data_IF_929795853088
#
_entry.id   IF_929795853088
#
_cell.length_a   1.000
_cell.length_b   1.000
_cell.length_c   1.000
_cell.angle_alpha   90.00
_cell.angle_beta   90.00
_cell.angle_gamma   90.00
#
_symmetry.space_group_name_H-M   'P 1'
#
loop_
_entity.id
_entity.type
_entity.pdbx_description
1 polymer ?
#
# COMPACT_ATOMS: atom_id res chain seq x y z
N UNK A 1 -13.92 22.08 3.14
CA UNK A 1 -13.49 20.53 2.11
C UNK A 1 -12.09 19.99 2.58
N UNK A 2 -11.26 19.34 2.83
CA UNK A 2 -10.21 19.49 2.87
C UNK A 2 -9.61 19.33 1.83
N UNK A 3 -8.60 20.67 1.46
CA UNK A 3 -7.70 20.96 0.25
C UNK A 3 -6.68 19.64 -0.16
N UNK A 4 -6.55 18.69 -1.10
CA UNK A 4 -5.23 18.11 -1.33
C UNK A 4 -5.70 16.58 -1.07
N UNK A 5 -7.23 16.49 -0.88
CA UNK A 5 -7.39 14.98 -0.36
C UNK A 5 -8.16 14.25 -1.61
N UNK A 6 -7.47 13.51 -2.03
CA UNK A 6 -7.93 12.28 -3.27
C UNK A 6 -7.99 11.11 -2.77
N UNK A 7 -8.93 10.30 -3.14
CA UNK A 7 -9.35 9.07 -3.25
C UNK A 7 -9.07 8.29 -4.61
N UNK A 8 -7.88 7.31 -4.46
CA UNK A 8 -7.51 6.58 -5.08
C UNK A 8 -7.81 5.47 -5.13
N UNK A 9 -8.36 4.56 -6.40
CA UNK A 9 -9.27 3.64 -6.78
C UNK A 9 -7.80 2.16 -7.20
N UNK A 10 -7.56 1.88 -6.18
CA UNK A 10 -6.00 0.51 -6.22
C UNK A 10 -6.54 -0.52 -6.58
N UNK A 11 -8.13 -1.05 -6.41
CA UNK A 11 -8.52 -2.57 -6.63
C UNK A 11 -7.51 -3.22 -4.98
N UNK A 12 -7.53 -4.37 -5.21
CA UNK A 12 -7.39 -4.99 -4.38
C UNK A 12 -7.92 -6.65 -3.60
N UNK A 13 -8.58 -6.92 -2.22
CA UNK A 13 -9.20 -7.34 -2.01
C UNK A 13 -10.82 -7.36 -2.75
N UNK A 14 -10.85 -6.05 -2.88
CA UNK A 14 -11.93 -6.03 -3.87
C UNK A 14 -11.62 -4.99 -5.43
N UNK A 15 -12.63 -5.08 -6.52
CA UNK A 15 -12.21 -4.18 -7.51
C UNK A 15 -12.22 -2.79 -6.76
N UNK A 16 -13.36 -2.35 -6.31
CA UNK A 16 -13.28 -0.90 -5.74
C UNK A 16 -12.74 -0.67 -4.61
N UNK A 17 -11.58 -1.34 -4.39
CA UNK A 17 -10.29 -1.47 -3.13
C UNK A 17 -9.75 0.36 -3.28
N UNK A 18 -10.25 0.83 -2.18
CA UNK A 18 -9.70 2.37 -2.91
C UNK A 18 -8.72 3.19 -1.30
N UNK A 19 -8.25 3.48 -1.48
CA UNK A 19 -6.86 4.46 -0.40
C UNK A 19 -7.35 5.77 -0.44
N UNK A 20 -7.13 6.87 0.75
CA UNK A 20 -7.15 8.20 0.52
C UNK A 20 -5.68 8.41 0.64
N UNK A 21 -5.18 9.54 -0.28
CA UNK A 21 -4.14 10.50 -0.25
C UNK A 21 -4.61 11.43 0.31
N UNK A 22 -3.40 12.32 0.87
CA UNK A 22 -4.09 13.67 1.07
C UNK A 22 -2.61 14.40 1.38
N UNK A 23 -2.36 14.93 -0.07
CA UNK A 23 -0.94 15.63 -0.39
C UNK A 23 -0.51 16.89 0.88
N UNK A 24 -1.25 17.33 1.54
CA UNK A 24 -1.12 18.00 2.21
C UNK A 24 -0.55 17.43 4.18
N UNK A 25 -0.90 16.55 3.78
CA UNK A 25 -0.27 15.74 5.62
C UNK A 25 1.03 15.53 5.34
N UNK A 26 1.62 15.24 6.44
CA UNK A 26 3.30 15.16 7.01
C UNK A 26 3.71 15.78 6.87
N UNK A 27 2.93 17.59 7.17
CA UNK A 27 4.25 18.74 6.74
C UNK A 27 4.13 18.79 5.19
N UNK A 28 3.26 18.64 4.57
CA UNK A 28 3.01 18.90 2.72
C UNK A 28 4.01 17.39 2.27
N UNK A 29 4.71 16.12 2.63
CA UNK A 29 5.18 15.40 2.48
C UNK A 29 4.16 14.38 1.94
N UNK A 30 2.68 14.55 2.07
CA UNK A 30 1.64 13.47 1.65
C UNK A 30 1.64 12.25 2.50
N UNK A 31 0.69 11.90 2.32
CA UNK A 31 0.16 10.87 3.21
C UNK A 31 -0.88 9.56 2.89
N UNK A 32 -0.81 8.40 3.08
CA UNK A 32 -1.53 7.43 2.45
C UNK A 32 -2.04 6.88 3.65
N UNK A 33 -3.59 6.95 3.92
CA UNK A 33 -4.61 5.75 4.60
C UNK A 33 -4.63 4.39 3.77
N UNK A 34 -4.12 3.38 3.56
CA UNK A 34 -3.93 2.51 3.57
C UNK A 34 -5.60 1.40 3.09
N UNK A 35 -5.88 1.45 4.48
CA UNK A 35 -7.08 0.20 5.11
C UNK A 35 -6.23 -1.01 4.83
N UNK A 36 -7.40 -2.09 4.55
CA UNK A 36 -6.73 -3.21 4.27
C UNK A 36 -5.93 -3.95 2.95
N UNK A 37 -5.96 -2.67 2.15
CA UNK A 37 -5.40 -2.58 0.60
C UNK A 37 -4.15 -2.73 0.94
N UNK A 38 -3.36 -2.31 1.41
CA UNK A 38 -1.74 -2.23 1.91
C UNK A 38 -1.96 -2.41 3.52
N UNK A 39 -1.11 -3.37 4.04
CA UNK A 39 -1.05 -3.75 5.21
C UNK A 39 0.12 -3.42 5.48
N UNK A 40 0.56 -2.28 6.36
CA UNK A 40 2.01 -2.35 6.98
C UNK A 40 2.14 -3.76 8.23
N UNK A 41 3.46 -4.29 7.69
CA UNK A 41 3.99 -5.52 8.28
C UNK A 41 4.37 -4.75 9.70
N UNK A 42 4.46 -5.51 10.90
CA UNK A 42 4.55 -5.62 12.66
C UNK A 42 6.20 -4.83 12.17
N UNK A 43 6.94 -4.69 11.90
CA UNK A 43 8.10 -4.06 11.32
C UNK A 43 8.00 -2.71 11.05
N UNK A 44 7.13 -2.55 10.63
CA UNK A 44 6.72 -1.16 9.83
C UNK A 44 7.39 -0.90 8.82
N UNK A 45 8.15 -1.19 8.04
CA UNK A 45 9.20 -1.28 7.12
C UNK A 45 8.59 -1.88 5.50
N UNK A 46 7.71 -3.07 5.55
CA UNK A 46 7.52 -3.78 4.96
C UNK A 46 5.97 -3.72 4.68
N UNK A 47 5.50 -3.90 3.87
CA UNK A 47 3.93 -4.22 3.43
C UNK A 47 3.29 -5.49 2.57
N UNK A 48 2.30 -6.30 2.92
CA UNK A 48 1.84 -7.36 2.57
C UNK A 48 0.09 -6.79 1.62
N UNK A 49 -0.05 -7.78 0.94
CA UNK A 49 -1.23 -7.58 -0.17
C UNK A 49 -1.85 -9.08 -0.13
N UNK A 50 -3.10 -9.13 0.16
CA UNK A 50 -4.14 -10.54 0.67
C UNK A 50 -4.93 -10.24 0.12
N UNK A 51 -5.57 -11.35 -0.08
CA UNK A 51 -7.38 -11.65 -0.86
C UNK A 51 -7.74 -12.31 0.68
N UNK A 52 -7.26 -12.64 1.55
CA UNK A 52 -7.67 -13.32 3.05
C UNK A 52 -7.19 -13.24 3.59
N UNK A 53 -7.35 -12.24 4.97
CA UNK A 53 -6.21 -12.36 6.26
C UNK A 53 -6.44 -13.79 6.77
N UNK A 54 -7.92 -14.21 7.11
CA UNK A 54 -8.17 -15.35 7.88
C UNK A 54 -7.76 -16.32 7.10
N UNK A 55 -7.70 -16.77 6.27
CA UNK A 55 -6.78 -17.97 5.32
C UNK A 55 -5.24 -17.77 4.71
N UNK A 56 -5.01 -16.54 5.18
CA UNK A 56 -3.48 -15.93 5.09
C UNK A 56 -2.93 -16.36 3.13
N UNK A 57 -4.49 -15.73 2.17
CA UNK A 57 -4.05 -16.22 0.54
C UNK A 57 -3.65 -14.65 0.23
N UNK A 58 -2.50 -14.95 -0.72
CA UNK A 58 -2.15 -13.79 -1.49
C UNK A 58 -3.15 -13.14 -2.27
N UNK A 59 -2.77 -11.94 -2.79
CA UNK A 59 -3.49 -11.51 -4.19
C UNK A 59 -2.46 -11.95 -4.97
N UNK A 60 -3.39 -12.19 -6.12
CA UNK A 60 -1.96 -12.58 -7.66
C UNK A 60 -0.72 -11.09 -7.94
N UNK A 61 0.10 -11.95 -8.24
CA UNK A 61 1.10 -11.17 -8.32
C UNK A 61 0.75 -10.07 -9.85
N UNK A 62 0.13 -9.97 -10.54
CA UNK A 62 -0.86 -8.89 -11.52
C UNK A 62 -1.21 -7.51 -11.04
N UNK A 63 -2.40 -7.97 -9.56
CA UNK A 63 -3.11 -7.41 -8.98
C UNK A 63 -2.04 -6.49 -7.78
N UNK A 64 -0.91 -6.87 -7.29
CA UNK A 64 -0.44 -6.18 -6.35
C UNK A 64 0.86 -5.63 -7.33
N UNK A 65 1.15 -5.62 -8.80
CA UNK A 65 1.59 -4.56 -9.36
C UNK A 65 0.62 -3.51 -10.30
N UNK A 66 -0.35 -3.83 -10.61
CA UNK A 66 -1.19 -2.84 -10.61
C UNK A 66 -1.60 -1.73 -9.12
N UNK A 67 -1.35 -2.33 -8.49
CA UNK A 67 -1.78 -1.50 -7.10
C UNK A 67 -0.21 -0.21 -6.58
N UNK A 68 0.47 -1.02 -7.27
CA UNK A 68 2.21 -0.24 -7.09
C UNK A 68 2.31 0.55 -8.33
N UNK A 69 1.88 0.24 -9.55
CA UNK A 69 1.77 1.48 -10.71
C UNK A 69 0.77 2.68 -10.49
N UNK A 70 -0.66 2.26 -9.75
CA UNK A 70 -1.53 3.39 -9.60
C UNK A 70 -0.96 3.88 -8.95
N UNK A 71 0.21 3.43 -7.50
CA UNK A 71 0.03 4.29 -6.81
C UNK A 71 1.87 5.14 -7.22
N UNK A 72 2.37 4.98 -8.12
CA UNK A 72 3.72 5.34 -8.01
C UNK A 72 3.44 6.56 -8.78
N UNK A 73 2.65 7.67 -9.43
CA UNK A 73 2.37 9.11 -9.41
C UNK A 73 2.50 9.45 -8.06
N UNK A 74 1.83 8.89 -7.41
CA UNK A 74 1.53 10.06 -5.86
C UNK A 74 2.09 10.39 -4.83
N UNK A 75 3.35 11.40 -4.50
CA UNK A 75 3.93 11.80 -3.92
C UNK A 75 3.46 11.81 -1.92
N UNK A 76 3.88 10.55 -0.93
CA UNK A 76 3.72 10.55 0.23
C UNK A 76 4.69 10.02 0.65
N UNK A 77 5.00 10.27 1.81
CA UNK A 77 5.80 9.68 2.88
C UNK A 77 5.35 9.01 4.04
N UNK A 78 4.20 8.78 4.57
CA UNK A 78 3.56 8.82 5.69
C UNK A 78 2.64 7.59 4.94
N UNK A 79 2.42 6.27 5.76
CA UNK A 79 1.48 5.22 5.27
C UNK A 79 0.71 4.85 6.76
N UNK A 80 -0.47 5.74 6.52
CA UNK A 80 -1.78 4.75 8.39
C UNK A 80 -2.29 3.58 7.64
N UNK A 81 -2.28 2.08 8.14
CA UNK A 81 -2.59 1.11 7.69
C UNK A 81 -4.23 1.26 8.58
N UNK A 82 -5.08 0.00 8.44
CA UNK A 82 -6.36 0.23 9.30
C UNK A 82 -5.90 -0.58 10.60
N UNK A 83 -4.87 -0.68 11.42
CA UNK A 83 -4.68 -1.19 12.52
C UNK A 83 -3.99 -0.58 13.19
N UNK A 84 -3.91 -0.11 14.57
CA UNK A 84 -3.08 0.25 15.72
C UNK A 84 -1.51 -0.01 15.51
N UNK A 85 -0.54 0.57 15.49
CA UNK A 85 0.83 -0.05 15.63
C UNK A 85 1.09 -0.09 14.04
N UNK A 86 0.11 -0.31 12.99
CA UNK A 86 0.66 -0.48 11.59
C UNK A 86 0.45 0.98 10.75
N UNK A 87 1.49 1.90 10.46
CA UNK A 87 2.03 2.99 10.37
C UNK A 87 3.44 3.06 9.63
N UNK A 88 3.93 3.53 8.45
CA UNK A 88 4.81 3.53 8.19
C UNK A 88 5.27 5.48 8.23
N UNK A 89 5.89 5.92 9.07
CA UNK A 89 6.68 6.98 9.38
C UNK A 89 7.49 7.70 8.52
N UNK A 90 8.08 7.15 7.36
CA UNK A 90 9.40 7.98 6.39
C UNK A 90 8.92 6.81 5.25
N UNK A 91 9.77 7.24 4.38
CA UNK A 91 9.49 6.53 3.17
C UNK A 91 8.11 5.37 2.80
N UNK A 92 7.04 6.17 2.15
CA UNK A 92 5.91 5.19 2.29
C UNK A 92 5.96 4.77 0.94
N UNK A 93 6.28 5.74 0.01
CA UNK A 93 6.19 5.39 -1.50
C UNK A 93 7.47 4.03 -1.53
N UNK A 94 8.53 4.11 -1.37
CA UNK A 94 9.79 3.52 -1.35
C UNK A 94 8.84 1.96 -0.66
N UNK A 95 8.45 1.74 0.66
CA UNK A 95 8.18 0.68 1.11
C UNK A 95 6.92 0.45 0.20
N UNK A 96 6.19 0.77 -0.34
CA UNK A 96 5.38 -0.02 -1.19
C UNK A 96 6.10 -0.57 -2.81
N UNK A 97 6.79 0.35 -3.56
CA UNK A 97 7.44 -0.40 -4.17
C UNK A 97 8.41 -1.30 -4.35
N UNK A 98 9.05 -1.27 -2.85
CA UNK A 98 9.88 -2.20 -2.57
C UNK A 98 9.91 -3.45 -2.11
N UNK A 99 8.27 -3.36 -1.33
CA UNK A 99 7.28 -4.67 -1.05
C UNK A 99 6.54 -5.67 -2.35
N UNK A 100 5.58 -4.64 -2.83
CA UNK A 100 5.53 -4.93 -4.11
C UNK A 100 6.09 -6.15 -5.59
N UNK A 101 7.70 -5.45 -5.64
CA UNK A 101 8.82 -5.97 -6.03
C UNK A 101 9.11 -7.25 -5.76
N UNK A 102 9.58 -7.43 -4.31
CA UNK A 102 9.84 -8.59 -3.54
C UNK A 102 8.46 -9.56 -3.46
N UNK A 103 7.45 -9.02 -3.21
CA UNK A 103 6.10 -9.84 -3.24
C UNK A 103 5.70 -10.61 -4.59
N UNK A 104 5.89 -9.86 -5.82
CA UNK A 104 5.89 -10.42 -7.08
C UNK A 104 6.50 -11.23 -7.46
N UNK A 105 8.31 -11.16 -7.42
CA UNK A 105 9.19 -12.24 -7.24
C UNK A 105 9.11 -13.46 -6.56
N UNK A 106 8.87 -13.66 -5.40
CA UNK A 106 8.23 -14.41 -4.59
C UNK A 106 6.92 -15.35 -5.28
N UNK A 107 5.88 -14.87 -5.82
CA UNK A 107 5.16 -15.21 -6.37
C UNK A 107 5.21 -15.86 -7.99
N UNK A 108 5.87 -15.06 -8.42
CA UNK A 108 6.54 -15.84 -9.70
C UNK A 108 7.56 -16.87 -9.88
N UNK A 109 8.00 -17.31 -8.94
CA UNK A 109 8.96 -18.32 -8.71
C UNK A 109 10.60 -17.90 -8.61
N UNK A 110 11.06 -16.44 -9.02
CA UNK A 110 12.16 -16.21 -9.14
C UNK A 110 12.99 -15.96 -7.84
N UNK A 111 12.56 -16.20 -6.97
CA UNK A 111 13.68 -15.97 -5.53
C UNK A 111 14.87 -17.01 -5.61
N UNK A 112 16.03 -16.34 -6.65
CA UNK A 112 17.57 -16.93 -5.90
C UNK A 112 17.87 -17.71 -4.47
#
# INVERSE_FOLDING_TARGET
MWDGVTLVRCGGHFPGGTVLHWQGGAEGKGIVCSGDILTVTVDRKWLTFMCSYPNMMPLAAATVRRIADTLAPWRFDRIYGAFPGRQVMAGGAQAVQGSAARYIELLEGRQS
#
